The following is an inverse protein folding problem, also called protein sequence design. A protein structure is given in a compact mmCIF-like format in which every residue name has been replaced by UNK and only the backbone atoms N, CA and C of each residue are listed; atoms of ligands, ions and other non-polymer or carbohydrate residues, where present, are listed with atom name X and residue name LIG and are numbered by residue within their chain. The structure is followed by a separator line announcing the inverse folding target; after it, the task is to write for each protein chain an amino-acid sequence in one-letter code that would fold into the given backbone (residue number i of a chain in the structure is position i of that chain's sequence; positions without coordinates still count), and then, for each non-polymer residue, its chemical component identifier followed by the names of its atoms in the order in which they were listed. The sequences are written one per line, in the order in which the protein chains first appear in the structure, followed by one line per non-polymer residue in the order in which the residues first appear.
data_IF_903691191833
#
_entry.id   IF_903691191833
#
_cell.length_a   1.000
_cell.length_b   1.000
_cell.length_c   1.000
_cell.angle_alpha   90.00
_cell.angle_beta   90.00
_cell.angle_gamma   90.00
#
_symmetry.space_group_name_H-M   'P 1'
#
loop_
_entity.id
_entity.type
_entity.pdbx_description
1 polymer ?
#
# COMPACT_ATOMS: atom_id res chain seq x y z
N UNK A 1 20.89 4.18 2.70
CA UNK A 1 21.10 5.74 3.81
C UNK A 1 22.11 6.61 3.32
N UNK A 2 21.40 7.80 3.49
CA UNK A 2 21.85 9.05 2.78
C UNK A 2 22.42 10.03 4.03
N UNK A 3 22.62 9.77 4.82
CA UNK A 3 23.40 10.94 5.68
C UNK A 3 24.21 11.42 5.41
N UNK A 4 25.35 10.62 4.79
CA UNK A 4 26.95 11.39 4.56
C UNK A 4 26.45 11.55 3.06
N UNK A 5 25.76 11.34 2.12
CA UNK A 5 25.48 12.21 1.24
C UNK A 5 24.60 13.76 1.52
N UNK A 6 23.82 13.68 2.32
CA UNK A 6 22.91 15.24 2.75
C UNK A 6 23.92 15.86 3.67
N UNK A 7 25.21 15.54 4.70
CA UNK A 7 25.83 15.78 4.64
C UNK A 7 27.06 17.03 4.19
N UNK A 8 27.83 16.28 2.74
CA UNK A 8 28.51 16.07 2.06
C UNK A 8 28.02 17.55 1.24
N UNK A 9 26.41 17.44 0.79
CA UNK A 9 26.10 18.69 0.48
C UNK A 9 25.41 19.54 1.37
N UNK A 10 25.76 20.04 2.43
CA UNK A 10 25.43 20.20 3.63
C UNK A 10 23.82 20.76 3.81
N UNK A 11 23.23 19.63 3.45
CA UNK A 11 21.74 19.73 3.78
C UNK A 11 21.43 19.57 5.05
N UNK A 12 20.84 20.00 5.93
CA UNK A 12 20.12 19.31 7.16
C UNK A 12 18.90 18.51 6.97
N UNK A 13 18.56 17.81 7.46
CA UNK A 13 17.16 17.23 8.42
C UNK A 13 17.26 16.68 9.83
N UNK A 14 16.24 17.52 9.63
CA UNK A 14 15.26 17.56 11.31
C UNK A 14 14.26 16.73 11.28
N UNK A 15 14.24 15.45 12.60
CA UNK A 15 13.15 14.41 12.57
C UNK A 15 12.34 14.68 13.43
N UNK A 16 11.08 14.83 13.38
CA UNK A 16 10.51 14.91 14.44
C UNK A 16 8.99 14.25 14.22
N UNK A 17 9.35 13.20 13.72
CA UNK A 17 8.61 11.40 13.51
C UNK A 17 8.72 11.34 15.13
N UNK A 18 6.94 10.50 15.49
CA UNK A 18 6.70 9.95 16.71
C UNK A 18 6.52 8.80 16.30
N UNK A 19 7.18 7.75 17.86
CA UNK A 19 7.14 6.57 17.88
C UNK A 19 8.79 5.83 17.22
N UNK A 20 9.20 5.12 18.47
CA UNK A 20 10.22 4.55 18.02
C UNK A 20 10.70 3.74 16.89
N UNK A 21 9.82 3.36 16.58
CA UNK A 21 9.56 1.95 15.33
C UNK A 21 9.26 2.99 13.97
N UNK A 22 9.40 4.26 13.86
CA UNK A 22 9.15 5.08 12.70
C UNK A 22 10.24 5.31 11.88
N UNK A 23 10.89 4.63 11.20
CA UNK A 23 12.25 4.34 10.35
C UNK A 23 11.98 4.88 9.66
N UNK A 24 10.97 5.10 9.09
CA UNK A 24 10.77 6.12 7.76
C UNK A 24 11.46 7.27 7.40
N UNK A 25 12.33 8.16 8.16
CA UNK A 25 13.19 8.94 8.06
C UNK A 25 14.78 8.38 8.23
N UNK A 26 14.98 6.82 8.45
CA UNK A 26 15.98 6.86 8.95
C UNK A 26 17.12 6.46 7.69
N UNK A 27 16.17 6.57 6.42
CA UNK A 27 17.07 6.75 5.31
C UNK A 27 18.25 8.13 4.89
N UNK A 28 17.93 8.56 5.28
CA UNK A 28 18.10 10.37 5.61
C UNK A 28 18.72 10.83 6.61
N UNK A 29 18.37 9.87 7.66
CA UNK A 29 19.14 10.66 9.29
C UNK A 29 20.18 9.49 9.91
N UNK A 30 20.46 8.37 9.12
CA UNK A 30 21.64 7.54 9.66
C UNK A 30 22.07 6.95 8.25
N UNK A 31 23.35 5.89 8.40
CA UNK A 31 24.19 5.28 7.61
C UNK A 31 23.93 4.02 8.04
N UNK A 32 23.37 3.81 8.79
CA UNK A 32 22.46 2.40 9.07
C UNK A 32 21.17 1.78 9.50
N UNK A 33 20.38 0.95 9.55
CA UNK A 33 19.76 0.04 10.20
C UNK A 33 19.73 0.81 11.96
N UNK A 34 18.46 1.18 12.50
CA UNK A 34 18.63 0.94 13.97
C UNK A 34 18.08 0.02 14.24
N UNK A 35 18.58 -0.83 15.93
CA UNK A 35 18.36 -2.08 15.97
C UNK A 35 16.58 -2.21 16.11
N UNK A 36 15.66 -1.30 16.30
CA UNK A 36 14.31 -1.44 16.15
C UNK A 36 13.81 -2.01 14.72
N UNK A 37 14.28 -0.86 14.03
CA UNK A 37 14.46 -1.12 12.66
C UNK A 37 14.04 -2.79 11.83
N UNK A 38 15.67 -2.66 12.48
CA UNK A 38 15.94 -4.35 12.12
C UNK A 38 15.01 -5.94 13.19
N UNK A 39 14.74 -5.63 14.26
CA UNK A 39 14.01 -6.13 14.85
C UNK A 39 12.71 -6.03 14.45
N UNK A 40 11.83 -4.96 13.98
CA UNK A 40 10.99 -5.00 13.55
C UNK A 40 10.30 -5.30 11.91
N UNK A 41 11.62 -5.80 11.20
CA UNK A 41 11.85 -6.09 10.03
C UNK A 41 11.95 -7.55 10.31
N UNK A 42 12.70 -8.43 11.10
CA UNK A 42 12.68 -9.63 11.49
C UNK A 42 11.84 -10.34 11.76
N UNK A 43 10.50 -9.61 12.59
CA UNK A 43 9.32 -9.46 12.97
C UNK A 43 8.16 -10.02 11.86
N UNK A 44 8.41 -9.01 10.68
CA UNK A 44 7.71 -9.31 9.54
C UNK A 44 8.22 -10.51 8.71
N UNK A 45 9.47 -10.39 8.17
CA UNK A 45 9.84 -11.25 7.34
C UNK A 45 10.29 -12.36 7.61
N UNK A 46 10.28 -12.72 8.65
CA UNK A 46 10.57 -14.38 8.92
C UNK A 46 8.95 -15.17 8.82
N UNK A 47 7.76 -14.54 9.54
CA UNK A 47 6.26 -14.86 9.36
C UNK A 47 5.90 -15.02 8.11
N UNK A 48 6.06 -14.13 7.26
CA UNK A 48 6.36 -14.04 5.97
C UNK A 48 6.44 -14.81 5.07
N UNK A 49 8.00 -15.40 5.34
CA UNK A 49 8.70 -16.46 4.88
C UNK A 49 8.32 -17.54 5.30
N UNK A 50 7.36 -17.92 6.26
CA UNK A 50 7.32 -19.27 7.28
C UNK A 50 5.80 -19.64 6.31
N UNK A 51 5.09 -18.67 6.00
CA UNK A 51 3.78 -18.74 5.33
C UNK A 51 3.96 -19.23 3.97
N UNK A 52 5.05 -18.50 3.52
CA UNK A 52 5.03 -18.74 1.70
C UNK A 52 5.68 -19.98 1.85
N UNK A 53 6.67 -20.88 2.55
CA UNK A 53 7.50 -21.81 2.69
C UNK A 53 6.11 -23.23 3.41
N UNK A 54 5.11 -22.55 4.09
CA UNK A 54 3.97 -23.72 4.21
C UNK A 54 2.95 -23.82 3.04
N UNK A 55 2.81 -22.81 2.20
CA UNK A 55 1.89 -22.63 0.81
C UNK A 55 2.67 -23.43 0.07
N UNK A 56 3.73 -23.29 -0.17
CA UNK A 56 4.69 -24.00 -1.00
C UNK A 56 4.99 -25.24 -1.20
N UNK A 57 4.70 -25.87 0.52
CA UNK A 57 4.77 -27.07 0.64
C UNK A 57 4.04 -27.46 0.60
N UNK A 58 2.79 -27.15 1.31
CA UNK A 58 1.57 -27.81 1.11
C UNK A 58 1.17 -27.88 -0.20
N UNK A 59 1.26 -26.92 -1.26
CA UNK A 59 0.89 -27.27 -2.75
C UNK A 59 1.75 -27.85 -3.64
N UNK A 60 3.25 -28.37 -3.25
CA UNK A 60 4.01 -29.19 -3.80
C UNK A 60 4.24 -30.61 -3.25
N UNK A 61 3.75 -30.69 -2.02
CA UNK A 61 3.41 -32.13 -1.44
C UNK A 61 5.06 -32.24 -0.89
N UNK A 62 6.25 -31.74 -0.77
CA UNK A 62 7.07 -31.73 -0.40
C UNK A 62 7.08 -31.14 1.28
N UNK A 63 8.49 -31.56 2.21
CA UNK A 63 8.26 -30.77 3.40
C UNK A 63 9.37 -29.27 3.44
N UNK A 64 8.32 -28.73 4.52
CA UNK A 64 8.84 -26.99 4.48
C UNK A 64 10.38 -27.18 4.89
N UNK A 65 11.14 -27.84 5.43
CA UNK A 65 12.38 -27.84 5.74
C UNK A 65 13.54 -28.22 4.59
N UNK A 66 12.64 -28.51 3.38
CA UNK A 66 13.36 -28.66 2.07
C UNK A 66 13.46 -27.40 1.27
N UNK A 67 12.53 -26.19 1.69
CA UNK A 67 12.26 -25.53 1.18
C UNK A 67 13.23 -24.25 1.80
N UNK A 68 13.57 -24.50 3.05
CA UNK A 68 14.43 -23.49 3.58
C UNK A 68 16.21 -23.98 3.05
N UNK A 69 16.43 -25.40 2.83
CA UNK A 69 17.30 -25.74 2.37
C UNK A 69 17.78 -25.25 1.41
N UNK A 70 16.58 -25.50 0.25
CA UNK A 70 16.49 -24.71 -1.36
C UNK A 70 16.95 -23.45 -1.12
N UNK A 71 16.53 -22.82 -0.52
CA UNK A 71 16.84 -21.03 -0.18
C UNK A 71 18.69 -21.05 -0.02
N UNK A 72 18.65 -21.82 1.08
CA UNK A 72 20.24 -21.72 2.03
C UNK A 72 21.16 -22.03 0.99
N UNK A 73 21.07 -23.41 0.93
CA UNK A 73 21.91 -24.06 -0.27
C UNK A 73 22.20 -23.76 -1.76
N UNK A 74 21.55 -23.04 -2.02
CA UNK A 74 21.64 -22.52 -3.12
C UNK A 74 23.03 -22.12 -4.26
N UNK A 75 23.55 -21.20 -3.63
CA UNK A 75 24.85 -21.16 -3.84
C UNK A 75 26.02 -21.90 -3.89
N UNK A 76 25.66 -22.84 -2.53
CA UNK A 76 26.68 -24.11 -2.65
C UNK A 76 26.59 -25.11 -3.98
N UNK A 77 25.44 -25.42 -3.98
CA UNK A 77 24.90 -26.42 -4.97
C UNK A 77 25.59 -25.83 -6.48
N UNK A 78 25.02 -24.20 -6.84
CA UNK A 78 25.93 -23.91 -7.79
C UNK A 78 27.20 -24.08 -8.05
N UNK A 79 28.19 -24.00 -6.63
CA UNK A 79 29.48 -24.09 -6.95
C UNK A 79 30.58 -25.37 -7.18
N UNK A 80 29.80 -26.72 -6.57
CA UNK A 80 30.15 -27.84 -6.42
C UNK A 80 29.32 -28.76 -7.71
N UNK A 81 28.39 -28.64 -8.33
CA UNK A 81 27.59 -29.36 -9.12
C UNK A 81 27.78 -28.72 -10.21
N UNK A 82 28.14 -29.09 -11.27
CA UNK A 82 27.79 -28.84 -12.74
C UNK A 82 26.22 -28.72 -13.32
N UNK A 83 25.39 -28.83 -11.98
CA UNK A 83 24.27 -28.31 -12.52
C UNK A 83 23.36 -27.20 -12.40
N UNK A 84 22.90 -26.94 -13.66
CA UNK A 84 22.48 -25.43 -13.62
C UNK A 84 21.05 -25.64 -12.82
N UNK A 85 20.79 -24.40 -12.44
CA UNK A 85 19.63 -24.07 -11.64
C UNK A 85 17.64 -24.25 -12.07
N UNK A 86 17.52 -24.81 -13.48
CA UNK A 86 16.46 -25.75 -13.94
C UNK A 86 16.92 -27.32 -13.60
N UNK A 87 17.55 -27.94 -13.05
CA UNK A 87 18.58 -29.30 -12.60
C UNK A 87 18.29 -29.71 -11.38
N UNK A 88 18.64 -28.17 -10.20
CA UNK A 88 18.50 -28.23 -8.77
C UNK A 88 16.53 -27.72 -8.82
N UNK A 89 15.97 -27.11 -8.85
CA UNK A 89 14.34 -26.70 -9.54
C UNK A 89 14.03 -28.16 -8.98
N UNK A 90 14.18 -28.88 -10.82
CA UNK A 90 13.93 -30.25 -10.90
C UNK A 90 13.73 -31.03 -9.30
N UNK A 91 14.78 -31.28 -9.58
CA UNK A 91 15.56 -32.07 -8.27
C UNK A 91 15.07 -31.99 -7.07
N UNK A 92 14.75 -30.68 -6.27
CA UNK A 92 13.96 -30.37 -5.07
C UNK A 92 12.19 -30.11 -5.58
N UNK A 93 12.06 -30.80 -6.61
CA UNK A 93 10.70 -30.91 -6.26
C UNK A 93 9.92 -29.55 -6.69
N UNK A 94 10.46 -27.85 -7.01
CA UNK A 94 10.23 -27.02 -7.06
C UNK A 94 9.33 -26.88 -8.25
N UNK A 95 9.79 -27.05 -9.59
CA UNK A 95 8.60 -27.36 -10.87
C UNK A 95 8.74 -28.46 -10.88
N UNK A 96 7.56 -29.00 -11.91
CA UNK A 96 7.09 -30.56 -12.36
C UNK A 96 8.03 -30.71 -13.44
N UNK A 97 8.51 -29.97 -14.94
CA UNK A 97 9.30 -30.25 -15.60
C UNK A 97 10.13 -28.66 -16.82
N UNK A 98 10.65 -28.91 -17.59
CA UNK A 98 10.29 -27.82 -18.23
C UNK A 98 10.49 -27.64 -20.03
N UNK A 99 9.80 -27.58 -20.71
CA UNK A 99 9.52 -27.53 -21.87
C UNK A 99 9.86 -25.96 -22.83
N UNK A 100 10.31 -26.06 -23.86
CA UNK A 100 10.41 -25.23 -24.98
C UNK A 100 9.25 -24.35 -25.17
N UNK A 101 9.18 -23.22 -26.27
CA UNK A 101 7.83 -22.71 -26.23
C UNK A 101 6.78 -23.50 -27.03
N UNK A 102 7.30 -23.94 -28.79
CA UNK A 102 6.94 -25.15 -29.10
C UNK A 102 6.55 -26.10 -28.19
N UNK A 103 6.94 -27.14 -27.39
CA UNK A 103 6.77 -28.17 -26.72
C UNK A 103 5.57 -27.83 -25.59
N UNK A 104 5.30 -26.40 -24.81
CA UNK A 104 4.40 -25.80 -24.35
C UNK A 104 3.48 -25.74 -24.68
N UNK A 105 3.59 -25.20 -25.85
CA UNK A 105 1.92 -24.78 -27.08
C UNK A 105 1.40 -26.52 -27.49
N UNK A 106 2.10 -27.01 -27.64
CA UNK A 106 1.68 -28.60 -28.25
C UNK A 106 0.95 -28.78 -26.44
N UNK A 107 1.48 -29.26 -25.70
CA UNK A 107 1.03 -29.61 -24.51
C UNK A 107 -0.50 -29.21 -23.91
N UNK A 108 -0.24 -27.57 -24.28
CA UNK A 108 -1.86 -27.00 -23.73
C UNK A 108 -2.74 -27.29 -25.47
N UNK A 109 -2.02 -27.47 -27.05
CA UNK A 109 -2.86 -28.14 -27.52
C UNK A 109 -3.58 -29.59 -26.90
N UNK A 110 -3.04 -30.61 -26.50
CA UNK A 110 -3.35 -31.78 -25.77
C UNK A 110 -4.37 -31.44 -25.00
N UNK A 111 -3.84 -30.37 -23.83
CA UNK A 111 -4.73 -30.84 -23.19
C UNK A 111 -6.51 -29.78 -23.12
N UNK A 112 -6.24 -28.33 -23.86
CA UNK A 112 -7.47 -27.76 -23.75
C UNK A 112 -8.09 -27.58 -25.53
N UNK A 113 -7.28 -28.10 -26.61
CA UNK A 113 -7.72 -28.21 -27.56
C UNK A 113 -6.99 -27.57 -28.52
N UNK A 114 -7.19 -27.62 -30.23
CA UNK A 114 -6.43 -26.65 -31.31
C UNK A 114 -7.49 -25.51 -31.58
N UNK A 115 -6.84 -24.56 -31.03
CA UNK A 115 -7.82 -23.15 -32.07
C UNK A 115 -8.16 -23.65 -33.41
N UNK A 116 -9.35 -23.79 -34.09
CA UNK A 116 -9.16 -23.95 -35.47
C UNK A 116 -9.86 -22.79 -36.32
N UNK A 117 -10.02 -21.31 -35.39
CA UNK A 117 -10.13 -20.02 -35.24
C UNK A 117 -8.72 -19.11 -35.70
N UNK A 118 -7.80 -19.61 -34.92
CA UNK A 118 -6.71 -18.58 -35.26
C UNK A 118 -6.13 -19.03 -36.06
N UNK A 119 -4.97 -17.84 -36.72
CA UNK A 119 -4.52 -17.74 -37.92
C UNK A 119 -2.96 -18.54 -37.93
N UNK A 120 -2.44 -18.59 -36.79
CA UNK A 120 -1.59 -19.76 -36.25
C UNK A 120 -2.02 -21.15 -35.60
N UNK A 121 -1.17 -22.14 -35.85
CA UNK A 121 -1.21 -22.89 -34.65
C UNK A 121 -1.29 -22.82 -33.09
N UNK A 122 -2.29 -22.86 -32.04
CA UNK A 122 -2.45 -22.52 -30.89
C UNK A 122 -3.80 -23.12 -30.21
N UNK A 123 -3.27 -22.77 -28.53
CA UNK A 123 -4.75 -23.67 -27.95
C UNK A 123 -5.82 -22.61 -28.15
N UNK A 124 -6.85 -23.46 -27.45
CA UNK A 124 -7.95 -22.72 -27.09
C UNK A 124 -7.54 -21.65 -25.79
N UNK A 125 -8.28 -20.47 -26.20
CA UNK A 125 -8.12 -19.53 -25.02
C UNK A 125 -9.54 -18.41 -24.59
N UNK A 126 -9.91 -17.90 -24.15
CA UNK A 126 -10.56 -17.20 -23.61
C UNK A 126 -10.04 -15.81 -23.44
N UNK A 127 -10.34 -15.09 -24.05
CA UNK A 127 -9.96 -13.58 -23.25
C UNK A 127 -10.43 -13.25 -21.85
N UNK A 128 -9.71 -12.57 -20.84
CA UNK A 128 -9.95 -12.14 -19.46
C UNK A 128 -11.40 -11.32 -19.52
N UNK A 129 -12.02 -9.85 -20.32
CA UNK A 129 -13.17 -9.60 -20.34
C UNK A 129 -14.18 -11.04 -21.15
N UNK A 130 -13.87 -11.50 -21.62
CA UNK A 130 -14.96 -12.73 -22.43
C UNK A 130 -15.09 -13.53 -20.89
N UNK A 131 -14.31 -13.89 -20.53
CA UNK A 131 -14.17 -14.69 -19.46
C UNK A 131 -15.36 -13.88 -18.03
N UNK A 132 -14.93 -13.00 -17.90
CA UNK A 132 -15.37 -11.65 -16.98
C UNK A 132 -16.83 -11.62 -16.99
N UNK A 133 -17.30 -11.45 -18.63
CA UNK A 133 -18.83 -11.52 -19.16
C UNK A 133 -19.56 -12.75 -18.76
N UNK A 134 -18.82 -14.09 -18.58
CA UNK A 134 -19.54 -15.31 -18.23
C UNK A 134 -19.74 -15.80 -16.96
N UNK A 135 -18.87 -15.38 -16.15
CA UNK A 135 -18.90 -15.62 -14.53
C UNK A 135 -19.64 -14.31 -13.89
N UNK A 136 -20.42 -12.89 -14.48
CA UNK A 136 -20.93 -12.04 -13.81
C UNK A 136 -21.80 -12.30 -14.43
N UNK A 137 -22.83 -13.33 -14.85
CA UNK A 137 -24.24 -13.71 -15.10
C UNK A 137 -25.22 -14.01 -14.41
N UNK A 138 -24.79 -14.34 -12.74
CA UNK A 138 -25.67 -13.99 -11.51
C UNK A 138 -25.51 -12.54 -10.44
N UNK A 139 -26.04 -12.01 -11.07
CA UNK A 139 -26.48 -10.69 -10.34
C UNK A 139 -27.67 -10.83 -9.84
N UNK A 140 -27.84 -10.64 -8.65
CA UNK A 140 -28.94 -10.71 -7.95
C UNK A 140 -29.68 -9.59 -8.52
N UNK A 141 -31.13 -9.86 -8.49
CA UNK A 141 -32.23 -8.63 -8.77
C UNK A 141 -32.44 -8.04 -7.28
N UNK A 142 -31.68 -8.21 -6.51
CA UNK A 142 -32.04 -7.12 -5.32
C UNK A 142 -31.82 -5.49 -5.52
N UNK A 143 -32.61 -4.89 -5.53
CA UNK A 143 -32.29 -3.73 -4.83
C UNK A 143 -31.19 -3.21 -4.38
N UNK A 144 -31.29 -4.06 -2.66
CA UNK A 144 -30.23 -3.88 -1.50
C UNK A 144 -28.77 -3.85 -2.28
N UNK A 145 -28.12 -3.44 -2.08
CA UNK A 145 -26.07 -3.15 -2.52
C UNK A 145 -25.50 -3.12 -1.30
N UNK A 146 -24.46 -4.05 -1.62
CA UNK A 146 -22.93 -3.84 -0.55
C UNK A 146 -22.28 -2.98 -1.62
N UNK A 147 -21.64 -1.59 -1.20
CA UNK A 147 -20.98 -0.71 -1.86
C UNK A 147 -19.45 -1.47 -1.69
N UNK A 148 -18.63 -1.47 -2.73
CA UNK A 148 -17.20 -1.89 -2.47
C UNK A 148 -16.09 -0.80 -3.27
N UNK A 149 -15.40 -0.04 -2.15
CA UNK A 149 -14.48 1.04 -2.34
C UNK A 149 -13.34 0.52 -1.99
N UNK A 150 -12.29 1.12 -3.11
CA UNK A 150 -10.92 0.44 -3.11
C UNK A 150 -9.79 2.04 -2.52
N UNK A 151 -8.87 1.72 -1.81
CA UNK A 151 -8.26 2.30 -1.68
C UNK A 151 -6.45 1.98 -1.82
N UNK A 152 -6.39 2.30 -2.81
CA UNK A 152 -4.98 1.75 -3.25
C UNK A 152 -3.80 2.66 -3.61
N UNK A 153 -2.63 2.36 -3.21
CA UNK A 153 -1.25 3.13 -3.25
C UNK A 153 -1.51 4.42 -1.98
N UNK A 154 -0.61 5.31 -2.20
CA UNK A 154 -0.11 6.36 -1.65
C UNK A 154 -1.38 7.34 -1.15
N UNK A 155 -2.03 7.40 -0.12
CA UNK A 155 -2.75 8.42 0.90
C UNK A 155 -2.17 9.86 0.36
N UNK A 156 -2.78 10.52 -0.96
CA UNK A 156 -2.89 12.25 -0.66
C UNK A 156 -4.00 12.87 -1.46
N UNK A 157 -3.53 13.80 -0.83
CA UNK A 157 -4.77 14.97 -1.86
C UNK A 157 -5.01 15.08 -2.99
N UNK A 158 -6.29 15.07 -3.82
CA UNK A 158 -6.13 15.65 -4.92
C UNK A 158 -7.31 14.41 -5.43
N UNK A 159 -6.61 13.84 -6.76
CA UNK A 159 -7.98 12.82 -7.79
C UNK A 159 -6.72 11.39 -7.76
N UNK A 160 -7.94 10.36 -7.81
CA UNK A 160 -6.96 8.87 -7.78
C UNK A 160 -6.41 9.21 -8.84
N UNK A 161 -5.30 8.41 -8.96
CA UNK A 161 -3.91 8.65 -9.87
C UNK A 161 -3.34 6.69 -9.88
N UNK A 162 -2.58 6.58 -10.77
CA UNK A 162 -2.17 4.88 -10.56
C UNK A 162 -0.99 5.16 -9.54
N UNK A 163 -1.55 4.11 -8.43
CA UNK A 163 -0.28 3.93 -7.04
C UNK A 163 -0.84 5.16 -6.14
N UNK A 164 -1.74 6.35 -6.05
CA UNK A 164 -2.12 6.75 -5.82
C UNK A 164 -3.17 7.25 -5.03
N UNK A 165 -3.84 7.15 -3.86
CA UNK A 165 -5.35 7.23 -3.23
C UNK A 165 -5.08 8.55 -2.98
N UNK A 166 -6.19 9.56 -4.04
CA UNK A 166 -6.43 10.52 -4.30
C UNK A 166 -7.66 10.84 -3.15
N UNK A 167 -7.60 11.30 -1.67
CA UNK A 167 -8.47 11.75 -0.95
C UNK A 167 -10.21 12.45 -2.18
N UNK A 168 -9.92 13.23 -2.63
CA UNK A 168 -10.97 13.79 -3.30
C UNK A 168 -11.86 12.77 -4.34
N UNK A 169 -11.24 11.95 -4.74
CA UNK A 169 -11.73 10.91 -5.43
C UNK A 169 -12.76 9.66 -4.79
N UNK A 170 -11.65 9.08 -3.26
CA UNK A 170 -11.92 8.18 -2.38
C UNK A 170 -13.06 9.23 -1.79
N UNK A 171 -13.34 10.14 -1.56
CA UNK A 171 -14.50 10.82 -0.41
C UNK A 171 -15.72 10.89 -1.15
N UNK A 172 -15.37 11.62 -2.83
CA UNK A 172 -16.88 11.11 -3.81
C UNK A 172 -17.23 9.59 -3.74
N UNK A 173 -16.14 8.91 -3.57
CA UNK A 173 -16.85 7.24 -4.16
C UNK A 173 -17.99 6.78 -2.78
N UNK A 174 -17.30 7.27 -1.44
CA UNK A 174 -17.60 6.86 -0.38
C UNK A 174 -19.35 7.46 -0.08
N UNK A 175 -18.92 9.22 -0.30
CA UNK A 175 -20.55 10.17 -0.53
C UNK A 175 -21.19 9.40 -1.10
N UNK A 176 -21.27 9.05 -2.48
CA UNK A 176 -22.02 8.52 -3.93
C UNK A 176 -22.71 7.14 -3.09
N UNK A 177 -21.68 6.47 -2.49
CA UNK A 177 -22.05 4.85 -1.88
C UNK A 177 -23.04 5.40 -0.78
N UNK A 178 -22.70 6.12 0.03
CA UNK A 178 -24.10 6.41 1.39
C UNK A 178 -24.82 7.57 0.83
N UNK A 179 -25.05 7.98 -0.26
CA UNK A 179 -26.06 8.69 -0.78
C UNK A 179 -27.13 7.93 -1.63
N UNK A 180 -26.61 6.96 -1.94
CA UNK A 180 -27.74 5.74 -2.76
C UNK A 180 -28.42 4.78 -1.32
N UNK A 181 -29.80 5.19 -1.08
CA UNK A 181 -30.64 4.41 -0.72
C UNK A 181 -31.06 3.15 -0.94
N UNK A 182 -30.24 2.03 -1.51
CA UNK A 182 -29.83 1.41 -2.36
C UNK A 182 -28.51 0.41 -1.16
N UNK A 183 -27.81 1.44 -0.80
CA UNK A 183 -26.36 0.89 -0.29
C UNK A 183 -27.18 0.47 1.40
N UNK A 184 -26.66 -0.84 1.33
CA UNK A 184 -26.80 -1.09 2.93
C UNK A 184 -25.50 -1.28 3.82
N UNK A 185 -24.52 -1.51 3.27
CA UNK A 185 -23.14 -2.02 4.05
C UNK A 185 -22.07 -0.89 2.92
N UNK A 186 -20.80 -0.83 3.61
CA UNK A 186 -19.55 -0.46 2.78
C UNK A 186 -18.94 -1.37 2.98
N UNK A 187 -18.22 -2.37 1.86
CA UNK A 187 -17.07 -2.71 2.53
C UNK A 187 -15.56 -1.79 1.42
N UNK A 188 -14.87 -1.48 2.55
CA UNK A 188 -13.58 -0.53 2.26
C UNK A 188 -12.23 -1.19 2.13
N UNK A 189 -12.34 -1.88 1.23
CA UNK A 189 -10.45 -2.58 0.64
C UNK A 189 -9.67 -1.34 0.58
N UNK A 190 -9.19 -1.68 1.71
CA UNK A 190 -7.48 -0.96 2.03
C UNK A 190 -6.30 -1.94 1.62
N UNK A 191 -5.75 -0.76 0.36
CA UNK A 191 -4.30 -1.38 0.19
C UNK A 191 -3.12 -0.26 0.06
N UNK A 192 -2.92 0.05 1.12
CA UNK A 192 -2.28 1.29 1.57
C UNK A 192 -0.93 1.56 2.17
N UNK A 193 -0.05 1.68 2.37
CA UNK A 193 0.98 2.37 2.96
C UNK A 193 0.86 3.46 3.90
N UNK A 194 -0.44 3.90 3.62
CA UNK A 194 -0.35 5.42 4.78
C UNK A 194 -0.23 6.78 3.41
N UNK A 195 -0.10 7.87 4.03
CA UNK A 195 -0.02 8.72 3.45
C UNK A 195 0.08 10.34 4.32
N UNK A 196 -0.62 10.95 3.73
CA UNK A 196 -1.19 12.06 3.95
C UNK A 196 -2.17 12.33 5.73
N UNK A 197 -1.76 13.01 6.42
CA UNK A 197 -2.62 13.11 7.67
C UNK A 197 -3.72 13.42 7.33
N UNK A 198 -3.71 15.03 6.35
CA UNK A 198 -5.26 15.54 6.11
C UNK A 198 -5.88 14.85 4.63
N UNK A 199 -5.49 13.72 3.51
CA UNK A 199 -6.47 13.34 3.02
C UNK A 199 -6.75 12.59 3.78
N UNK A 200 -6.51 11.22 5.08
CA UNK A 200 -6.68 10.34 5.87
C UNK A 200 -7.91 10.69 6.69
N UNK A 201 -7.62 11.80 7.01
CA UNK A 201 -8.85 12.35 7.73
C UNK A 201 -10.36 12.88 7.61
N UNK A 202 -9.85 13.59 5.59
CA UNK A 202 -11.02 13.23 5.07
C UNK A 202 -11.31 12.16 4.43
N UNK A 203 -11.13 11.10 4.60
CA UNK A 203 -11.27 9.97 3.94
C UNK A 203 -12.33 9.43 5.26
N UNK A 204 -11.57 9.40 6.61
CA UNK A 204 -12.41 9.03 7.47
C UNK A 204 -13.56 9.68 8.04
N UNK A 205 -13.94 10.62 7.93
CA UNK A 205 -14.54 11.56 7.95
C UNK A 205 -16.10 11.35 7.67
N UNK A 206 -15.91 11.29 6.05
CA UNK A 206 -17.15 10.72 5.25
C UNK A 206 -17.52 9.00 5.58
N UNK A 207 -16.69 8.46 5.70
CA UNK A 207 -16.53 6.78 6.77
C UNK A 207 -17.69 7.00 7.73
N UNK A 208 -17.37 8.11 8.56
CA UNK A 208 -18.27 8.10 10.00
C UNK A 208 -19.54 9.18 9.70
N UNK A 209 -19.58 9.81 8.76
CA UNK A 209 -20.65 10.55 8.10
C UNK A 209 -21.60 9.43 7.30
N UNK A 210 -21.04 8.05 6.77
CA UNK A 210 -21.89 6.93 6.26
C UNK A 210 -22.24 6.05 7.12
N UNK A 211 -21.96 5.73 8.76
CA UNK A 211 -21.97 4.93 9.79
C UNK A 211 -23.54 5.96 10.24
N UNK A 212 -23.06 7.50 10.23
CA UNK A 212 -24.56 8.31 11.24
C UNK A 212 -25.79 8.13 10.34
N UNK A 213 -25.27 7.85 9.17
CA UNK A 213 -26.69 6.94 8.26
C UNK A 213 -26.96 5.85 8.58
N UNK A 214 -27.03 5.16 9.48
CA UNK A 214 -26.83 3.44 9.81
C UNK A 214 -26.06 2.68 8.88
N UNK A 215 -25.02 2.68 7.91
CA UNK A 215 -24.58 2.01 7.49
C UNK A 215 -23.24 1.45 7.73
N UNK A 216 -23.15 0.32 7.92
CA UNK A 216 -22.44 -0.70 8.22
C UNK A 216 -20.91 -0.44 7.23
N UNK A 217 -20.05 -0.27 8.07
CA UNK A 217 -18.50 -0.37 7.44
C UNK A 217 -17.65 -1.34 7.81
N UNK A 218 -17.25 -2.28 6.61
CA UNK A 218 -16.50 -3.49 7.00
C UNK A 218 -15.34 -3.02 6.39
N UNK A 219 -14.04 -3.16 7.00
CA UNK A 219 -12.89 -2.93 6.03
C UNK A 219 -12.22 -4.36 5.83
N UNK A 220 -11.53 -4.71 4.32
CA UNK A 220 -11.01 -5.48 3.93
C UNK A 220 -9.53 -4.82 3.75
N UNK A 221 -8.45 -5.24 4.31
CA UNK A 221 -6.87 -4.71 4.53
C UNK A 221 -6.48 -6.12 3.45
N UNK A 222 -5.40 -5.40 2.48
CA UNK A 222 -4.95 -5.97 1.31
C UNK A 222 -3.36 -6.47 1.77
N UNK A 223 -2.63 -5.95 0.92
CA UNK A 223 -1.19 -6.54 1.18
C UNK A 223 -0.44 -5.47 2.21
N UNK A 224 -0.87 -4.32 2.08
CA UNK A 224 -0.64 -2.88 3.00
C UNK A 224 -1.88 -2.51 3.34
N UNK A 225 -2.30 -2.47 4.98
CA UNK A 225 -3.28 -1.35 5.31
C UNK A 225 -2.79 -0.90 7.14
N UNK A 226 -1.87 0.01 6.25
CA UNK A 226 -0.02 0.95 7.42
C UNK A 226 -0.28 1.98 7.90
N UNK A 227 -0.16 2.84 8.38
CA UNK A 227 -0.06 4.10 9.29
C UNK A 227 -1.54 4.90 8.81
N UNK A 228 -1.75 5.35 7.37
CA UNK A 228 -2.87 6.07 7.18
C UNK A 228 -3.94 5.36 6.91
N UNK A 229 -3.52 3.99 6.28
CA UNK A 229 -4.41 2.37 6.46
C UNK A 229 -4.77 2.60 7.57
N UNK A 230 -4.35 2.69 8.72
CA UNK A 230 -4.94 1.88 9.68
C UNK A 230 -6.03 3.46 9.89
N UNK A 231 -5.18 4.85 9.81
CA UNK A 231 -6.27 5.97 10.59
C UNK A 231 -7.74 5.46 9.75
N UNK A 232 -7.42 5.43 8.21
CA UNK A 232 -8.86 5.79 8.14
C UNK A 232 -9.52 4.15 7.87
N UNK A 233 -8.85 3.31 8.31
CA UNK A 233 -9.70 1.95 9.33
C UNK A 233 -10.66 1.97 10.55
N UNK A 234 -10.09 3.45 11.20
CA UNK A 234 -10.56 3.52 12.61
C UNK A 234 -12.20 3.29 12.36
N UNK A 235 -12.92 3.65 11.60
CA UNK A 235 -14.68 4.42 11.68
C UNK A 235 -14.92 2.51 11.41
N UNK A 236 -14.51 1.58 11.34
CA UNK A 236 -14.64 0.12 10.60
C UNK A 236 -15.77 -0.18 12.11
N UNK A 237 -16.47 -1.38 11.17
CA UNK A 237 -17.64 -1.88 12.67
C UNK A 237 -17.09 -3.14 12.66
N UNK A 238 -15.91 -3.88 11.46
CA UNK A 238 -15.28 -4.83 11.73
C UNK A 238 -13.87 -4.98 10.71
N UNK A 239 -13.17 -5.24 11.05
CA UNK A 239 -11.28 -5.68 10.06
C UNK A 239 -11.29 -6.50 9.68
N UNK A 240 -11.02 -6.96 8.53
CA UNK A 240 -10.40 -8.15 8.28
C UNK A 240 -8.92 -8.23 7.50
N UNK A 241 -8.30 -8.84 7.18
CA UNK A 241 -6.83 -8.99 6.99
C UNK A 241 -6.36 -10.14 6.13
N UNK A 242 -5.96 -10.25 5.03
CA UNK A 242 -5.23 -11.80 4.82
C UNK A 242 -4.14 -11.96 5.63
N UNK A 243 -3.52 -13.22 6.05
CA UNK A 243 -2.88 -13.61 6.10
C UNK A 243 -1.12 -12.86 6.44
N UNK A 244 -0.81 -12.17 5.36
CA UNK A 244 0.52 -11.73 5.57
C UNK A 244 0.04 -10.52 5.02
N UNK A 245 -1.24 -9.96 5.42
CA UNK A 245 -1.37 -8.38 5.67
C UNK A 245 -0.03 -7.40 6.42
N UNK A 246 0.51 -6.22 5.92
CA UNK A 246 1.36 -5.63 7.11
C UNK A 246 0.45 -4.49 7.15
N UNK A 247 0.14 -4.16 8.50
CA UNK A 247 -0.80 -3.05 9.10
C UNK A 247 -0.17 -2.67 10.44
N UNK A 248 -0.61 -2.08 11.24
CA UNK A 248 -0.13 -1.27 11.97
C UNK A 248 0.22 -0.08 11.58
N UNK A 249 1.96 0.68 12.12
CA UNK A 249 2.85 1.50 11.74
C UNK A 249 1.73 3.21 12.44
N UNK A 250 1.38 2.75 13.27
CA UNK A 250 0.52 3.88 13.97
C UNK A 250 1.31 4.57 14.69
N UNK A 251 1.91 5.80 13.89
CA UNK A 251 3.13 6.89 14.23
C UNK A 251 2.72 7.47 13.13
N UNK A 252 4.04 8.79 13.54
CA UNK A 252 4.03 10.15 12.83
C UNK A 252 5.33 10.07 11.65
N UNK A 253 5.87 10.59 10.99
CA UNK A 253 6.93 10.46 10.49
C UNK A 253 6.95 11.67 10.00
N UNK A 254 7.36 12.53 10.31
CA UNK A 254 8.12 14.14 9.85
C UNK A 254 9.60 13.77 10.07
N UNK A 255 9.75 14.58 8.74
CA UNK A 255 11.43 14.74 7.93
C UNK A 255 11.18 16.58 7.18
N UNK A 256 11.89 17.03 7.77
CA UNK A 256 12.21 18.90 7.47
C UNK A 256 13.51 18.67 7.05
N UNK A 257 13.70 18.71 5.32
CA UNK A 257 15.42 19.18 4.89
C UNK A 257 15.49 20.47 5.19
N UNK A 258 16.42 20.98 5.58
CA UNK A 258 16.92 23.00 5.63
C UNK A 258 18.23 22.60 5.12
N UNK A 259 18.15 24.03 3.99
CA UNK A 259 19.28 24.23 2.83
C UNK A 259 20.19 25.72 3.00
N UNK A 260 19.79 26.26 4.04
CA UNK A 260 20.98 27.29 4.68
C UNK A 260 21.94 27.30 4.65
N UNK A 261 22.45 25.62 5.00
CA UNK A 261 24.38 25.74 4.79
C UNK A 261 24.70 25.55 3.93
N UNK A 262 23.82 24.67 2.80
CA UNK A 262 23.90 24.57 1.10
C UNK A 262 23.98 26.11 0.27
N UNK A 263 22.96 26.38 0.48
CA UNK A 263 22.78 27.82 -0.23
C UNK A 263 23.53 28.86 0.17
N UNK A 264 24.59 28.82 2.01
CA UNK A 264 25.87 29.91 1.94
C UNK A 264 27.03 29.08 1.48
N UNK A 265 26.68 27.60 1.42
CA UNK A 265 28.59 26.91 0.84
C UNK A 265 28.30 27.56 -1.07
N UNK A 266 27.32 27.78 -1.72
CA UNK A 266 26.91 28.40 -2.88
C UNK A 266 26.83 29.78 -3.12
N UNK A 267 26.92 30.21 -1.75
CA UNK A 267 26.73 32.07 -2.20
C UNK A 267 25.77 32.48 -2.72
N UNK A 268 24.54 31.64 -2.10
CA UNK A 268 23.20 32.40 -2.67
C UNK A 268 22.43 32.62 -0.93
N UNK A 269 22.15 33.88 -1.03
CA UNK A 269 21.29 34.51 -0.18
C UNK A 269 19.97 34.94 0.12
N UNK A 270 19.16 35.04 0.87
CA UNK A 270 17.84 35.49 0.82
C UNK A 270 17.26 36.38 1.69
N UNK A 271 16.72 37.28 1.47
CA UNK A 271 16.32 38.35 2.17
C UNK A 271 14.94 38.80 1.96
N UNK A 272 13.91 39.38 2.59
CA UNK A 272 12.37 39.28 2.77
C UNK A 272 11.91 40.54 3.77
N UNK A 273 11.04 40.60 3.84
CA UNK A 273 9.64 41.66 4.30
C UNK A 273 8.77 40.58 4.89
N UNK A 274 8.58 40.36 6.40
CA UNK A 274 7.08 39.54 6.64
C UNK A 274 6.81 40.16 7.17
N UNK A 275 5.45 39.78 7.77
CA UNK A 275 4.70 40.34 9.16
C UNK A 275 4.34 39.98 10.14
N UNK A 276 4.74 38.97 10.01
CA UNK A 276 5.26 38.15 11.89
C UNK A 276 6.87 37.61 11.32
N UNK A 277 7.38 37.08 11.96
CA UNK A 277 8.47 36.36 12.64
C UNK A 277 8.65 35.08 11.93
N UNK A 278 7.73 34.11 11.60
CA UNK A 278 7.39 33.26 11.04
C UNK A 278 6.77 33.17 9.51
N UNK A 279 6.22 34.51 9.02
CA UNK A 279 4.66 34.29 8.06
C UNK A 279 5.79 33.89 6.91
N UNK A 280 6.90 34.19 6.76
CA UNK A 280 7.77 33.84 5.21
C UNK A 280 8.95 32.74 5.58
N UNK A 281 8.76 31.64 6.44
CA UNK A 281 9.95 31.04 6.47
C UNK A 281 9.55 30.21 5.45
N UNK A 282 10.92 29.30 5.26
CA UNK A 282 11.01 28.08 4.13
C UNK A 282 12.21 27.73 4.42
N UNK A 283 12.81 26.33 3.58
CA UNK A 283 13.57 25.37 3.91
C UNK A 283 15.27 25.98 3.82
N UNK A 284 14.99 27.13 2.90
CA UNK A 284 16.30 27.93 2.91
C UNK A 284 16.97 28.63 4.01
N UNK A 285 16.26 28.69 5.12
CA UNK A 285 15.85 29.25 6.44
C UNK A 285 16.67 28.52 7.34
N UNK A 286 17.19 28.63 8.50
CA UNK A 286 17.28 27.47 9.74
C UNK A 286 15.46 27.22 10.22
N UNK A 287 15.82 26.39 11.03
CA UNK A 287 14.74 26.65 12.13
C UNK A 287 15.74 26.80 13.56
N UNK A 288 14.76 27.58 13.87
CA UNK A 288 15.11 28.44 15.46
C UNK A 288 14.68 27.52 17.04
N UNK A 289 15.37 27.25 17.57
CA UNK A 289 14.37 26.70 18.60
C UNK A 289 12.94 27.17 19.16
N UNK A 290 12.07 27.59 18.69
CA UNK A 290 10.97 28.18 18.52
C UNK A 290 9.96 27.51 17.49
N UNK A 291 10.67 27.00 16.31
CA UNK A 291 9.83 26.19 14.96
C UNK A 291 10.05 24.80 15.65
N UNK A 292 11.33 24.50 16.45
CA UNK A 292 11.44 23.03 16.52
C UNK A 292 10.38 22.93 17.28
N UNK A 293 10.24 23.45 18.10
CA UNK A 293 9.21 23.10 19.47
C UNK A 293 7.85 23.39 18.82
N UNK A 294 7.42 23.85 17.64
CA UNK A 294 6.01 24.12 16.91
C UNK A 294 6.16 22.49 16.10
N UNK A 295 7.16 22.51 15.42
CA UNK A 295 7.15 21.15 14.40
C UNK A 295 7.20 19.97 15.56
N UNK A 296 8.07 19.81 16.38
CA UNK A 296 7.45 18.45 17.59
C UNK A 296 6.07 18.54 18.48
N UNK A 297 5.57 19.79 18.68
CA UNK A 297 3.93 19.60 19.60
C UNK A 297 3.04 19.46 17.89
N UNK A 298 2.93 19.57 17.03
CA UNK A 298 2.63 19.01 15.80
C UNK A 298 2.44 17.81 15.66
N UNK A 299 3.49 16.87 15.43
CA UNK A 299 3.97 16.13 14.97
C UNK A 299 3.07 15.44 16.69
N UNK A 300 3.05 15.68 17.67
CA UNK A 300 2.70 15.22 19.06
C UNK A 300 1.12 14.77 19.03
N UNK A 301 0.43 16.09 18.69
CA UNK A 301 -0.52 15.85 18.62
C UNK A 301 -1.44 15.52 17.62
N UNK A 302 -0.85 15.32 16.74
CA UNK A 302 -1.15 14.49 15.48
C UNK A 302 -1.22 12.95 15.91
N UNK A 303 0.14 12.43 16.53
CA UNK A 303 -0.09 11.06 16.90
C UNK A 303 -0.82 10.85 18.40
N UNK A 304 -1.19 11.60 19.25
CA UNK A 304 -2.19 11.36 19.96
C UNK A 304 -3.32 11.47 19.78
N UNK A 305 -3.63 11.89 18.10
CA UNK A 305 -5.13 11.89 17.96
C UNK A 305 -5.32 10.04 17.35
N UNK A 306 -4.41 10.23 16.56
CA UNK A 306 -4.34 9.01 15.80
C UNK A 306 -4.52 7.48 17.23
N UNK A 307 -3.40 7.83 17.53
CA UNK A 307 -3.49 6.23 19.27
C UNK A 307 -5.13 6.87 19.38
N UNK A 308 -5.47 7.93 19.78
CA UNK A 308 -6.89 7.93 20.47
C UNK A 308 -8.14 7.19 19.50
N UNK A 309 -7.90 7.36 18.30
CA UNK A 309 -8.86 6.89 17.37
C UNK A 309 -8.92 5.34 17.05
N UNK A 310 -7.62 5.03 17.11
CA UNK A 310 -7.27 3.43 17.14
C UNK A 310 -8.18 2.74 18.66
N UNK A 311 -7.53 3.98 19.76
CA UNK A 311 -8.11 3.11 21.17
C UNK A 311 -9.77 3.15 20.89
N UNK A 312 -10.72 4.21 20.43
CA UNK A 312 -11.97 4.28 20.38
C UNK A 312 -12.50 3.29 19.56
N UNK A 313 -11.69 2.93 18.23
CA UNK A 313 -12.41 1.83 17.12
C UNK A 313 -12.00 0.34 17.62
N UNK A 314 -11.07 0.30 19.01
CA UNK A 314 -10.64 -0.72 19.10
C UNK A 314 -11.13 -1.28 21.04
N UNK A 315 -12.24 -0.39 21.10
CA UNK A 315 -12.72 -0.13 22.50
C UNK A 315 -11.15 -0.55 23.58
N UNK A 316 -10.39 0.03 23.32
CA UNK A 316 -8.73 -0.13 24.04
C UNK A 316 -8.70 1.22 24.93
N UNK A 317 -7.82 1.19 25.84
CA UNK A 317 -7.24 2.33 26.68
C UNK A 317 -6.19 2.99 25.69
N UNK A 318 -6.03 4.41 26.09
CA UNK A 318 -4.85 4.54 25.08
C UNK A 318 -3.57 4.40 25.56
N UNK A 319 -3.20 3.71 26.93
CA UNK A 319 -2.18 3.15 27.54
C UNK A 319 -1.78 1.72 26.33
N UNK A 320 -3.15 1.15 26.52
CA UNK A 320 -2.98 -0.59 25.33
C UNK A 320 -1.97 -0.32 24.62
N UNK A 321 -2.71 1.14 23.76
CA UNK A 321 -2.78 1.35 22.16
C UNK A 321 -1.63 1.43 22.20
N UNK A 322 -0.66 2.60 23.72
CA UNK A 322 0.77 3.29 22.87
C UNK A 322 1.75 2.19 23.00
N UNK A 323 1.66 0.92 24.00
CA UNK A 323 2.20 -0.24 23.73
C UNK A 323 2.89 -1.07 22.57
N UNK A 324 1.41 -0.90 21.77
CA UNK A 324 1.49 -1.66 20.47
C UNK A 324 2.16 -0.51 19.35
N UNK A 325 1.74 0.43 19.09
CA UNK A 325 2.00 1.92 18.61
C UNK A 325 3.36 2.26 18.30
N UNK A 326 3.90 3.63 18.70
CA UNK A 326 5.23 4.08 18.58
C UNK A 326 5.76 3.82 17.01
N UNK A 327 4.88 3.86 15.90
CA UNK A 327 5.25 2.95 14.61
C UNK A 327 5.06 1.76 14.04
N UNK A 328 5.51 0.82 15.39
CA UNK A 328 5.35 -0.39 14.74
C UNK A 328 4.70 -1.06 13.90
N UNK A 329 4.55 -1.84 12.66
CA UNK A 329 4.43 -2.78 11.73
C UNK A 329 4.15 -4.30 12.35
N UNK A 330 3.36 -4.56 12.19
CA UNK A 330 2.58 -6.76 12.47
C UNK A 330 2.15 -6.90 11.39
N UNK A 331 2.86 -8.01 11.07
CA UNK A 331 1.80 -8.82 9.98
C UNK A 331 0.05 -9.23 10.87
N UNK A 332 -0.64 -9.81 10.34
CA UNK A 332 -2.06 -9.72 10.28
C UNK A 332 -2.18 -10.77 11.50
N UNK A 333 -1.66 -11.84 11.35
CA UNK A 333 -1.93 -12.78 12.20
C UNK A 333 -1.00 -11.93 13.73
N UNK A 334 -0.29 -11.43 14.14
CA UNK A 334 0.03 -10.58 15.14
C UNK A 334 -0.99 -9.38 15.22
N UNK A 335 -1.59 -9.21 14.73
CA UNK A 335 -2.58 -7.72 14.67
C UNK A 335 -3.86 -8.33 15.26
N UNK A 336 -4.15 -9.47 14.52
CA UNK A 336 -5.03 -10.16 15.21
C UNK A 336 -4.79 -10.56 16.76
N UNK A 337 -3.87 -11.06 17.09
CA UNK A 337 -3.69 -11.16 18.79
C UNK A 337 -3.51 -10.28 19.47
N UNK A 338 -2.62 -8.94 19.15
CA UNK A 338 -3.20 -7.86 19.71
C UNK A 338 -4.38 -6.71 19.70
N UNK A 339 -5.37 -7.55 18.70
CA UNK A 339 -6.43 -6.83 18.28
C UNK A 339 -6.52 -5.72 17.98
N UNK A 340 -5.54 -5.39 16.70
CA UNK A 340 -5.78 -4.20 16.08
C UNK A 340 -7.03 -4.66 14.36
N UNK A 341 -7.00 -6.03 14.31
CA UNK A 341 -7.55 -6.67 13.18
C UNK A 341 -8.52 -7.35 14.12
N UNK A 342 -9.86 -7.98 13.61
CA UNK A 342 -10.76 -8.79 14.20
C UNK A 342 -10.72 -10.03 13.61
N UNK A 343 -10.46 -10.64 12.30
CA UNK A 343 -10.26 -11.47 11.51
C UNK A 343 -9.40 -11.73 10.53
N UNK A 344 -8.53 -13.23 10.25
CA UNK A 344 -8.02 -13.22 8.89
C UNK A 344 -8.98 -13.54 7.81
N UNK A 345 -9.04 -13.54 6.74
CA UNK A 345 -10.17 -13.26 6.12
C UNK A 345 -9.79 -12.18 4.60
N UNK A 346 -10.21 -12.38 3.41
CA UNK A 346 -10.39 -11.97 2.30
C UNK A 346 -11.61 -10.73 1.88
N UNK A 347 -11.66 -10.17 0.85
CA UNK A 347 -12.26 -9.37 0.57
C UNK A 347 -13.84 -10.13 0.47
N UNK A 348 -13.92 -11.40 0.27
CA UNK A 348 -14.86 -12.46 0.04
C UNK A 348 -15.33 -12.49 1.26
N UNK A 349 -14.90 -12.69 2.24
CA UNK A 349 -15.05 -12.84 3.78
C UNK A 349 -15.84 -11.52 4.46
N UNK A 350 -15.17 -10.23 3.80
CA UNK A 350 -15.62 -8.44 4.54
C UNK A 350 -17.36 -8.62 3.50
N UNK A 351 -16.89 -9.24 2.28
CA UNK A 351 -18.48 -9.09 2.07
C UNK A 351 -19.31 -9.86 2.37
N UNK A 352 -19.61 -10.93 2.55
CA UNK A 352 -20.61 -12.00 3.73
C UNK A 352 -20.60 -12.00 4.94
N UNK A 353 -19.83 -11.08 5.57
CA UNK A 353 -19.48 -10.52 6.72
C UNK A 353 -20.92 -8.98 6.84
N UNK A 354 -20.50 -8.12 5.77
CA UNK A 354 -21.26 -7.05 5.57
C UNK A 354 -22.87 -7.76 5.01
N UNK A 355 -23.02 -8.39 4.34
CA UNK A 355 -24.26 -9.05 4.15
C UNK A 355 -24.91 -9.44 5.43
N UNK A 356 -24.21 -10.23 6.57
CA UNK A 356 -24.30 -11.13 7.43
C UNK A 356 -25.02 -9.54 8.24
N UNK A 357 -23.95 -9.05 9.10
CA UNK A 357 -24.65 -7.87 10.03
C UNK A 357 -25.83 -6.50 9.53
N UNK A 358 -25.47 -6.59 8.00
CA UNK A 358 -26.53 -5.61 7.27
C UNK A 358 -28.00 -6.37 7.69
N UNK A 359 -28.71 -7.59 7.86
CA UNK A 359 -29.26 -8.71 7.63
C UNK A 359 -29.79 -8.55 6.12
N UNK A 360 -28.74 -8.89 5.75
CA UNK A 360 -29.22 -8.98 3.72
C UNK A 360 -29.35 -10.90 3.08
N UNK A 361 -30.63 -11.23 3.14
CA UNK A 361 -30.15 -12.33 2.31
C UNK A 361 -29.92 -12.43 0.56
N UNK A 362 -30.35 -11.16 0.18
CA UNK A 362 -30.14 -11.21 -1.25
C UNK A 362 -30.02 -9.75 -1.38
N UNK A 363 -28.49 -9.37 -2.18
CA UNK A 363 -28.25 -8.12 -2.73
C UNK A 363 -26.88 -8.35 -3.55
N UNK A 364 -27.01 -7.15 -4.12
CA UNK A 364 -25.88 -6.89 -5.46
C UNK A 364 -24.69 -6.65 -5.11
N UNK A 365 -23.48 -6.83 -5.30
CA UNK A 365 -22.13 -5.96 -5.55
C UNK A 365 -21.88 -4.91 -6.04
N UNK A 366 -21.68 -3.16 -5.81
CA UNK A 366 -21.47 -2.27 -6.74
C UNK A 366 -20.04 -1.96 -6.33
N UNK A 367 -19.43 -1.99 -7.10
CA UNK A 367 -18.33 -1.59 -7.09
C UNK A 367 -18.45 -0.07 -7.37
N UNK A 368 -17.65 0.64 -6.90
CA UNK A 368 -17.32 2.49 -7.04
C UNK A 368 -15.91 2.72 -7.27
N UNK A 369 -15.77 2.96 -9.04
CA UNK A 369 -14.66 3.19 -9.39
C UNK A 369 -14.33 4.21 -9.56
N UNK A 370 -13.75 5.50 -10.13
CA UNK A 370 -13.98 6.60 -11.33
C UNK A 370 -13.68 6.42 -12.65
N UNK A 371 -14.92 6.39 -12.99
CA UNK A 371 -15.14 6.76 -14.12
C UNK A 371 -13.69 7.51 -14.74
N UNK A 372 -12.79 6.93 -15.91
CA UNK A 372 -11.83 7.50 -16.42
C UNK A 372 -12.32 8.56 -17.00
N UNK A 373 -11.75 9.66 -16.92
CA UNK A 373 -11.70 11.13 -17.39
C UNK A 373 -12.16 11.09 -18.56
N UNK A 374 -12.72 11.89 -19.46
CA UNK A 374 -13.03 12.19 -20.84
C UNK A 374 -11.59 11.90 -21.29
N UNK A 375 -10.87 12.62 -20.88
CA UNK A 375 -9.20 12.75 -21.42
C UNK A 375 -8.66 11.46 -21.43
N UNK A 376 -8.91 11.28 -20.01
CA UNK A 376 -8.19 9.77 -19.94
C UNK A 376 -8.80 8.53 -20.90
N UNK A 377 -10.05 8.18 -21.13
CA UNK A 377 -10.60 7.64 -21.85
C UNK A 377 -10.38 7.72 -23.42
N UNK A 378 -10.00 9.10 -23.94
CA UNK A 378 -9.38 9.47 -25.28
C UNK A 378 -8.03 9.16 -25.10
N UNK A 379 -7.28 9.55 -24.19
CA UNK A 379 -5.55 8.73 -24.39
C UNK A 379 -5.53 7.32 -24.22
N UNK A 380 -6.64 6.29 -23.72
CA UNK A 380 -6.53 5.17 -23.84
C UNK A 380 -6.98 4.83 -25.39
N UNK A 381 -8.07 5.26 -25.61
CA UNK A 381 -8.31 5.19 -27.01
C UNK A 381 -7.65 5.49 -28.21
N UNK A 382 -6.95 6.64 -28.06
CA UNK A 382 -5.72 6.95 -29.10
C UNK A 382 -4.12 5.57 -28.17
N UNK A 383 -3.93 5.30 -27.64
CA UNK A 383 -3.06 3.94 -26.90
C UNK A 383 -3.22 2.81 -27.39
N UNK A 384 -4.75 2.22 -27.72
CA UNK A 384 -5.52 1.07 -28.64
C UNK A 384 -5.46 1.12 -29.75
N UNK A 385 -5.81 2.53 -30.05
CA UNK A 385 -5.31 2.44 -32.17
C UNK A 385 -4.23 2.83 -32.46
N UNK A 386 -3.20 3.54 -31.62
CA UNK A 386 -2.04 3.27 -32.14
C UNK A 386 -1.08 2.05 -31.68
N UNK A 387 -0.95 1.54 -33.14
CA UNK A 387 -0.31 0.26 -32.68
C UNK A 387 1.34 0.79 -32.77
N UNK A 388 1.64 1.74 -31.90
CA UNK A 388 2.44 1.72 -31.39
C UNK A 388 3.50 1.25 -30.54
N UNK A 389 4.49 0.13 -31.26
CA UNK A 389 5.11 -0.78 -30.23
C UNK A 389 6.17 0.57 -29.36
N UNK A 390 5.61 1.20 -28.54
CA UNK A 390 6.69 1.56 -27.50
C UNK A 390 6.90 1.35 -26.58
N UNK A 391 7.31 0.14 -26.37
CA UNK A 391 8.28 -0.75 -25.79
C UNK A 391 9.44 -0.23 -25.92
N UNK A 392 9.54 0.85 -26.17
CA UNK A 392 10.86 1.58 -25.35
C UNK A 392 10.43 1.65 -24.01
N UNK A 393 11.14 1.11 -22.98
CA UNK A 393 11.20 0.93 -21.65
C UNK A 393 11.94 2.22 -21.30
N UNK A 394 12.89 2.27 -21.70
CA UNK A 394 13.61 3.36 -21.51
C UNK A 394 12.98 5.35 -21.83
N UNK A 395 11.81 5.08 -22.57
CA UNK A 395 11.25 6.40 -22.56
C UNK A 395 10.26 6.69 -21.26
N UNK A 396 9.60 5.15 -21.54
CA UNK A 396 8.49 5.45 -20.04
C UNK A 396 9.37 5.23 -18.70
N UNK A 397 10.62 5.33 -18.32
CA UNK A 397 11.83 4.95 -17.25
C UNK A 397 11.87 6.96 -17.04
N UNK A 398 12.52 7.17 -18.58
CA UNK A 398 12.41 8.49 -18.02
C UNK A 398 11.88 9.53 -17.92
N UNK A 399 11.06 9.45 -18.57
CA UNK A 399 9.24 10.07 -18.25
C UNK A 399 8.78 9.96 -16.36
N UNK A 400 9.30 8.79 -16.00
CA UNK A 400 8.77 8.61 -14.48
C UNK A 400 9.78 8.78 -13.79
N UNK A 401 11.04 8.72 -14.35
CA UNK A 401 12.26 9.78 -13.76
C UNK A 401 11.49 11.16 -13.57
N UNK A 402 11.62 11.54 -14.62
CA UNK A 402 10.83 13.34 -14.46
C UNK A 402 9.68 13.81 -13.41
N UNK A 403 9.12 12.66 -13.56
CA UNK A 403 7.67 13.22 -12.83
C UNK A 403 7.93 12.69 -11.35
N UNK A 404 9.04 11.79 -10.66
CA UNK A 404 9.28 11.28 -8.94
C UNK A 404 10.22 12.31 -9.04
N UNK A 405 11.38 12.96 -10.17
CA UNK A 405 12.06 14.13 -9.26
C UNK A 405 11.05 15.32 -9.51
N UNK A 406 9.81 15.59 -10.37
CA UNK A 406 9.12 16.75 -9.86
C UNK A 406 7.85 16.86 -8.95
N UNK A 407 7.82 15.02 -8.69
CA UNK A 407 7.02 14.86 -7.63
C UNK A 407 7.71 15.21 -5.95
N UNK A 408 9.27 14.78 -6.02
CA UNK A 408 9.85 15.02 -4.72
C UNK A 408 10.22 16.54 -4.67
N UNK A 409 10.24 17.40 -5.87
CA UNK A 409 10.90 19.01 -5.50
C UNK A 409 9.51 19.60 -4.87
N UNK A 410 8.65 19.09 -5.82
CA UNK A 410 6.98 19.73 -5.03
C UNK A 410 6.88 19.59 -3.48
N UNK A 411 6.87 18.25 -3.35
CA UNK A 411 6.73 17.56 -1.82
C UNK A 411 7.80 18.61 -0.70
N UNK A 412 8.89 19.02 -1.56
CA UNK A 412 9.71 19.57 -0.47
C UNK A 412 9.63 20.71 -0.20
N UNK A 413 8.05 21.61 -0.78
CA UNK A 413 8.07 23.15 -0.64
C UNK A 413 6.98 22.90 0.59
N UNK A 414 6.35 22.21 0.69
CA UNK A 414 5.30 22.46 2.22
C UNK A 414 5.58 21.38 3.30
N UNK A 415 6.17 21.39 4.27
CA UNK A 415 6.05 20.07 5.67
C UNK A 415 4.83 19.97 5.88
N UNK A 416 5.03 18.36 5.41
CA UNK A 416 3.52 17.66 5.43
C UNK A 416 3.84 16.93 6.42
N UNK A 417 3.24 16.21 7.47
CA UNK A 417 2.91 15.31 8.24
C UNK A 417 2.82 13.90 7.66
N UNK A 418 3.16 13.16 7.63
CA UNK A 418 3.03 11.74 6.96
C UNK A 418 2.86 10.33 7.91
N UNK A 419 1.88 9.97 7.53
CA UNK A 419 1.32 8.71 8.00
C UNK A 419 1.91 7.78 6.71
N UNK A 420 2.63 7.05 7.15
CA UNK A 420 3.60 6.14 6.23
C UNK A 420 4.37 4.97 6.91
N UNK A 421 3.88 4.18 6.08
CA UNK A 421 5.19 2.64 6.27
C UNK A 421 5.95 2.27 5.19
N UNK A 422 7.47 2.65 5.65
CA UNK A 422 8.37 2.53 4.41
C UNK A 422 8.60 0.98 4.01
N UNK A 423 8.75 0.14 5.37
CA UNK A 423 8.79 -1.19 5.25
C UNK A 423 7.24 -1.59 4.76
N UNK A 424 6.44 -1.01 4.23
CA UNK A 424 5.02 -1.07 2.74
C UNK A 424 5.54 -1.11 1.60
N UNK A 425 6.84 -0.47 1.44
CA UNK A 425 7.16 -0.23 0.29
C UNK A 425 7.98 -0.97 -0.47
N UNK A 426 7.53 -2.61 -0.99
CA UNK A 426 8.58 -3.46 -1.45
C UNK A 426 8.16 -2.84 -3.03
N UNK A 427 9.44 -2.22 -3.71
CA UNK A 427 9.82 -2.44 -4.79
C UNK A 427 10.34 -3.51 -5.26
N UNK A 428 8.96 -3.89 -5.57
CA UNK A 428 9.18 -5.01 -6.94
C UNK A 428 9.50 -4.75 -8.05
N UNK A 429 10.57 -4.72 -8.57
CA UNK A 429 11.31 -4.49 -9.88
C UNK A 429 11.57 -6.00 -10.46
#
# INVERSE_FOLDING_TARGET
YQKELYENLKINFHNYSQGDFKSAVESNTRTNMSENDKMQREDLLNPIWDEMKFLMAQGRGIEINDLQSFADEYIGFFGEAEIGNIAYALEKNIIDGTKSFPEFRQYMIEEFGLDEEAETETYKTISYNDYKKQINKDYSNSDNQIAVITVEGVIMEGEIMQGVAGANGIVNQIRSAHEDENTKAIVFRVNSPGGSVIASEMMRDELIAAKRKGINVIVSMGDYAASGGVYISTPADYIFAEPTTITGSIGVAIAIPTFENAMDYIGVNFDGVFTSKYAGWDPTQAIDDNLDKIFESWGADVYDRFVNFVAESRSKSYEDIINIAGGRVWIAKSAKEIGLVDEIGGINDAITYAAKISELEDYKIKYYSESPSPEALILEELIENFDVSIRDTKVLSALNGIAKLYETLIGIQEPKALLTCNDCLVNLD
#
